data_IF_735469797924
#
_entry.id   IF_735469797924
#
_cell.length_a   1.000
_cell.length_b   1.000
_cell.length_c   1.000
_cell.angle_alpha   90.00
_cell.angle_beta   90.00
_cell.angle_gamma   90.00
#
_symmetry.space_group_name_H-M   'P 1'
#
loop_
_entity.id
_entity.type
_entity.pdbx_description
1 polymer ?
#
# COMPACT_ATOMS: atom_id res chain seq x y z
N UNK A 1 15.19 27.32 -2.51
CA UNK A 1 15.23 26.15 -1.65
C UNK A 1 13.77 25.34 -1.38
N UNK A 2 14.07 24.64 -2.62
CA UNK A 2 12.68 23.48 -2.84
C UNK A 2 12.85 22.31 -1.14
N UNK A 3 12.44 22.54 0.01
CA UNK A 3 12.30 20.91 1.06
C UNK A 3 11.52 19.93 0.34
N UNK A 4 12.39 19.20 -0.66
CA UNK A 4 11.81 18.10 -0.94
C UNK A 4 11.82 17.06 0.28
N UNK A 5 10.48 17.33 0.99
CA UNK A 5 10.15 16.39 2.13
C UNK A 5 10.13 15.07 1.58
N UNK A 6 11.07 14.81 1.77
CA UNK A 6 11.36 12.92 2.28
C UNK A 6 10.37 12.18 3.29
N UNK A 7 9.17 12.38 2.46
CA UNK A 7 8.39 11.62 3.39
C UNK A 7 8.42 9.91 3.65
N UNK A 8 8.76 9.81 5.16
CA UNK A 8 9.58 8.45 5.33
C UNK A 8 8.00 7.68 5.49
N UNK A 9 7.66 7.13 4.65
CA UNK A 9 6.51 6.09 4.76
C UNK A 9 7.15 4.85 5.47
N UNK A 10 6.15 4.52 6.33
CA UNK A 10 6.69 3.53 7.56
C UNK A 10 5.35 2.54 7.27
N UNK A 11 5.91 1.06 7.21
CA UNK A 11 4.52 0.23 7.66
C UNK A 11 3.52 0.15 9.05
N UNK A 12 2.50 0.33 8.39
CA UNK A 12 1.47 0.82 9.70
C UNK A 12 1.16 -0.60 10.59
N UNK A 13 1.94 -2.14 9.73
CA UNK A 13 1.57 -3.59 10.32
C UNK A 13 3.34 -3.32 11.19
N UNK A 14 4.38 -3.60 10.42
CA UNK A 14 5.59 -3.84 10.89
C UNK A 14 6.80 -2.82 11.02
N UNK A 15 6.20 -1.47 11.22
CA UNK A 15 6.58 0.09 11.57
C UNK A 15 8.29 0.07 10.69
N UNK A 16 8.40 -1.20 9.87
CA UNK A 16 9.95 -0.95 8.74
C UNK A 16 9.60 0.47 7.80
N UNK A 17 10.53 1.04 7.71
CA UNK A 17 10.70 2.11 6.92
C UNK A 17 10.12 1.73 4.95
N UNK A 18 9.14 1.54 4.37
CA UNK A 18 8.87 1.55 3.02
C UNK A 18 10.27 2.14 1.89
N UNK A 19 10.54 1.89 1.11
CA UNK A 19 11.42 2.93 0.40
C UNK A 19 11.00 2.59 -1.27
N UNK A 20 9.64 2.07 -1.22
CA UNK A 20 8.80 1.69 -2.34
C UNK A 20 7.64 2.53 -2.68
N UNK A 21 7.00 2.51 -3.36
CA UNK A 21 5.29 2.05 -3.48
C UNK A 21 4.61 1.65 -2.42
N UNK A 22 4.28 2.19 -1.08
CA UNK A 22 2.95 1.41 -0.15
C UNK A 22 2.17 0.95 -1.07
N UNK A 23 1.56 -0.22 -0.15
CA UNK A 23 0.33 -0.96 -0.46
C UNK A 23 -0.48 -0.11 0.77
N UNK A 24 -1.52 0.27 -0.56
CA UNK A 24 -2.39 1.13 0.52
C UNK A 24 -3.43 0.55 0.58
N UNK A 25 -4.21 0.08 1.49
CA UNK A 25 -5.69 -0.60 1.92
C UNK A 25 -6.25 0.42 2.48
N UNK A 26 -7.48 0.58 2.35
CA UNK A 26 -8.52 1.37 3.11
C UNK A 26 -9.96 1.47 2.18
N UNK A 27 -11.32 1.95 2.79
CA UNK A 27 -12.54 1.55 2.82
C UNK A 27 -12.71 2.84 2.25
N UNK A 28 -13.08 3.66 1.09
CA UNK A 28 -13.57 4.98 0.98
C UNK A 28 -12.83 5.81 1.49
N UNK A 29 -13.64 7.04 2.15
CA UNK A 29 -13.21 7.88 2.68
C UNK A 29 -12.54 7.68 4.37
N UNK A 30 -12.72 6.51 4.64
CA UNK A 30 -11.43 6.25 5.94
C UNK A 30 -10.18 6.17 5.99
N UNK A 31 -9.33 6.53 7.00
CA UNK A 31 -8.45 6.41 7.13
C UNK A 31 -7.30 5.42 6.36
N UNK A 32 -6.65 5.54 5.22
CA UNK A 32 -5.67 4.46 4.43
C UNK A 32 -4.53 3.90 5.06
N UNK A 33 -4.69 2.88 5.31
CA UNK A 33 -3.02 1.93 5.88
C UNK A 33 -2.54 1.95 4.90
N UNK A 34 -1.25 2.36 5.14
CA UNK A 34 0.31 2.08 4.58
C UNK A 34 0.77 0.64 4.82
N UNK A 35 0.87 -0.20 3.83
CA UNK A 35 1.55 -1.44 4.38
C UNK A 35 3.34 -1.67 3.50
N UNK A 36 3.89 -2.14 3.87
CA UNK A 36 4.93 -3.09 2.65
C UNK A 36 4.61 -3.89 2.58
N UNK A 37 5.12 -4.48 1.27
CA UNK A 37 4.82 -5.60 0.26
C UNK A 37 5.11 -6.51 1.27
N UNK A 38 6.02 -6.61 2.06
CA UNK A 38 5.94 -8.66 2.67
C UNK A 38 4.34 -8.20 4.01
N UNK A 39 4.21 -7.17 4.23
CA UNK A 39 2.74 -6.82 5.15
C UNK A 39 1.58 -6.99 4.31
N UNK A 40 1.31 -6.58 2.82
CA UNK A 40 0.06 -6.18 1.94
C UNK A 40 -0.07 -7.42 1.46
N UNK A 41 1.22 -8.56 1.21
CA UNK A 41 1.17 -9.59 0.58
C UNK A 41 0.11 -10.86 0.79
N UNK A 42 0.22 -10.92 2.13
CA UNK A 42 -0.98 -12.20 2.16
C UNK A 42 -2.35 -11.44 2.31
N UNK A 43 -2.46 -9.95 2.87
CA UNK A 43 -3.49 -9.44 2.57
C UNK A 43 -4.72 -9.47 1.12
N UNK A 44 -3.39 -8.89 0.15
CA UNK A 44 -3.97 -8.49 -1.68
C UNK A 44 -4.09 -10.30 -1.96
N UNK A 45 -3.17 -11.32 -1.36
CA UNK A 45 -3.18 -12.59 -1.79
C UNK A 45 -4.89 -13.28 -1.43
N UNK A 46 -5.04 -13.37 0.05
CA UNK A 46 -6.47 -13.25 0.62
C UNK A 46 -7.50 -12.72 -0.30
N UNK A 47 -7.37 -11.26 -0.37
CA UNK A 47 -8.71 -10.48 -1.17
C UNK A 47 -8.78 -10.92 -2.20
N UNK A 48 -7.53 -11.59 -3.45
CA UNK A 48 -7.62 -12.08 -4.19
C UNK A 48 -8.15 -13.17 -4.63
N UNK A 49 -8.08 -14.19 -3.51
CA UNK A 49 -8.56 -14.98 -3.52
C UNK A 49 -10.23 -15.69 -3.18
N UNK A 50 -10.21 -14.37 -2.13
CA UNK A 50 -11.86 -14.53 -2.54
C UNK A 50 -12.84 -13.53 -3.52
N UNK A 51 -11.86 -13.07 -4.43
CA UNK A 51 -12.59 -12.31 -5.06
C UNK A 51 -13.21 -11.37 -4.86
N UNK A 52 -12.57 -10.53 -3.52
CA UNK A 52 -12.48 -9.13 -3.35
C UNK A 52 -12.16 -7.43 -3.93
N UNK A 53 -11.07 -7.98 -4.73
CA UNK A 53 -10.32 -7.22 -5.50
C UNK A 53 -10.49 -7.91 -6.99
N UNK A 54 -10.51 -7.01 -7.73
CA UNK A 54 -9.77 -7.00 -9.18
C UNK A 54 -8.55 -6.21 -9.33
N UNK A 55 -7.40 -6.47 -9.41
CA UNK A 55 -6.18 -5.82 -9.60
C UNK A 55 -6.57 -5.60 -11.03
N UNK A 56 -7.12 -3.95 -11.23
CA UNK A 56 -7.23 -3.30 -12.21
C UNK A 56 -5.42 -2.69 -12.81
N UNK A 57 -4.74 -3.70 -13.22
CA UNK A 57 -3.56 -2.60 -14.43
C UNK A 57 -3.72 -1.44 -14.94
N UNK A 58 -3.01 -0.70 -13.90
CA UNK A 58 -2.45 0.39 -14.30
C UNK A 58 -2.13 0.35 -16.09
N UNK A 59 -2.68 0.50 -17.00
CA UNK A 59 -2.13 0.49 -18.43
C UNK A 59 -1.24 2.34 -18.50
N UNK A 60 -0.32 2.32 -17.78
CA UNK A 60 0.86 3.48 -18.47
C UNK A 60 0.35 3.64 -19.85
N UNK A 61 -0.57 4.58 -19.75
CA UNK A 61 -0.88 5.30 -21.45
C UNK A 61 0.43 6.08 -21.54
#
# INVERSE_FOLDING_TARGET
MEKVSMRIIKCDLCKKKIKGEPITAGVGFFPRTELCEKCGAPILNFLKKHKFIELKKIKKK
#
